data_IF_399545084141
#
_entry.id   IF_399545084141
#
_cell.length_a   1.000
_cell.length_b   1.000
_cell.length_c   1.000
_cell.angle_alpha   90.00
_cell.angle_beta   90.00
_cell.angle_gamma   90.00
#
_symmetry.space_group_name_H-M   'P 1'
#
loop_
_entity.id
_entity.type
_entity.pdbx_description
1 polymer ?
#
# COMPACT_ATOMS: atom_id res chain seq x y z
N UNK A 1 11.28 -4.23 -1.77
CA UNK A 1 10.57 -5.86 -0.77
C UNK A 1 11.41 -6.58 -1.48
N UNK A 2 11.70 -7.64 -0.85
CA UNK A 2 12.41 -8.92 -0.78
C UNK A 2 11.86 -9.65 0.34
N UNK A 3 11.86 -11.25 -0.90
CA UNK A 3 11.21 -12.01 -0.17
C UNK A 3 12.53 -13.30 -0.06
N UNK A 4 12.98 -13.51 0.47
CA UNK A 4 14.34 -14.88 1.31
C UNK A 4 15.14 -14.28 0.49
N UNK A 5 15.63 -13.18 0.61
CA UNK A 5 16.84 -12.35 -0.27
C UNK A 5 16.60 -12.11 -1.81
N UNK A 6 15.53 -12.51 -2.30
CA UNK A 6 15.50 -12.14 -3.65
C UNK A 6 14.58 -10.67 -3.67
N UNK A 7 14.96 -10.33 -5.05
CA UNK A 7 14.18 -8.55 -5.18
C UNK A 7 12.24 -9.29 -5.56
N UNK A 8 11.75 -8.59 -4.84
CA UNK A 8 10.29 -9.13 -5.22
C UNK A 8 9.77 -7.70 -5.96
N UNK A 9 9.52 -6.74 -5.88
CA UNK A 9 9.09 -5.04 -6.03
C UNK A 9 9.56 -4.19 -5.43
N UNK A 10 9.72 -3.41 -6.85
CA UNK A 10 9.91 -1.74 -5.89
C UNK A 10 8.92 -0.67 -6.09
N UNK A 11 8.27 -0.10 -5.18
CA UNK A 11 7.16 1.01 -5.16
C UNK A 11 7.73 2.36 -4.96
N UNK A 12 7.07 3.16 -5.89
CA UNK A 12 6.97 4.49 -5.05
C UNK A 12 5.68 4.75 -4.62
N UNK A 13 5.34 5.30 -3.38
CA UNK A 13 4.02 5.40 -2.96
C UNK A 13 4.57 7.07 -2.38
N UNK A 14 3.26 7.94 -2.79
CA UNK A 14 2.62 9.07 -2.73
C UNK A 14 1.96 9.15 -1.38
N UNK A 15 1.29 9.74 -0.49
CA UNK A 15 0.71 9.96 0.71
C UNK A 15 0.03 11.34 0.56
N UNK A 16 -0.70 11.89 0.10
CA UNK A 16 -1.18 13.27 0.02
C UNK A 16 -2.73 13.04 1.44
N UNK A 17 -2.20 13.65 2.26
CA UNK A 17 -3.71 14.62 3.59
C UNK A 17 -4.05 15.77 3.03
N UNK A 18 -5.53 15.81 2.90
CA UNK A 18 -6.30 17.11 2.54
C UNK A 18 -6.98 16.95 3.91
N UNK A 19 -7.43 18.12 4.09
CA UNK A 19 -8.06 18.50 5.08
C UNK A 19 -10.03 18.05 4.56
N UNK A 20 -10.96 16.97 4.86
CA UNK A 20 -12.17 16.85 4.88
C UNK A 20 -13.22 17.21 6.17
N UNK A 21 -13.53 18.20 5.91
CA UNK A 21 -14.50 19.04 7.22
C UNK A 21 -13.60 18.57 8.64
N UNK A 22 -14.09 17.79 9.67
CA UNK A 22 -13.45 17.61 10.55
C UNK A 22 -11.92 16.59 10.89
N UNK A 23 -12.42 15.89 9.79
CA UNK A 23 -11.62 14.54 9.32
C UNK A 23 -10.44 14.94 8.56
N UNK A 24 -9.76 14.28 7.69
CA UNK A 24 -8.65 13.99 6.71
C UNK A 24 -9.06 13.07 5.99
N UNK A 25 -9.07 13.47 4.57
CA UNK A 25 -8.78 12.48 3.12
C UNK A 25 -7.30 12.10 3.24
N UNK A 26 -7.32 11.18 2.73
CA UNK A 26 -5.63 10.46 2.59
C UNK A 26 -5.94 10.03 1.33
N UNK A 27 -4.96 10.64 0.24
CA UNK A 27 -5.21 9.61 -0.85
C UNK A 27 -3.81 8.67 -1.18
N UNK A 28 -3.54 7.54 -1.36
CA UNK A 28 -2.43 7.10 -1.70
C UNK A 28 -2.43 6.66 -2.55
N UNK A 29 -1.32 6.59 -3.41
CA UNK A 29 -0.89 6.47 -5.01
C UNK A 29 0.50 4.98 -5.02
N UNK A 30 0.29 4.07 -5.21
CA UNK A 30 1.49 3.05 -5.33
C UNK A 30 1.87 2.73 -7.12
N UNK A 31 2.67 3.14 -7.02
CA UNK A 31 3.10 2.98 -8.77
C UNK A 31 4.18 1.52 -8.32
N UNK A 32 4.18 0.24 -8.44
CA UNK A 32 4.72 -0.43 -8.47
C UNK A 32 5.10 -1.09 -9.33
N UNK A 33 6.77 -2.00 -9.44
CA UNK A 33 7.25 -2.69 -10.27
C UNK A 33 7.81 -4.12 -9.37
N UNK A 34 6.94 -5.12 -10.28
CA UNK A 34 7.14 -6.49 -9.45
C UNK A 34 8.05 -7.19 -10.50
N UNK A 35 9.03 -8.14 -9.95
CA UNK A 35 10.46 -8.61 -10.73
C UNK A 35 9.89 -10.00 -10.98
N UNK A 36 10.28 -10.54 -11.92
CA UNK A 36 10.56 -12.06 -12.47
C UNK A 36 9.20 -12.81 -11.99
N UNK A 37 9.59 -13.98 -11.28
CA UNK A 37 8.54 -14.73 -10.84
C UNK A 37 7.55 -14.29 -9.57
N UNK A 38 7.99 -13.30 -9.05
CA UNK A 38 6.53 -12.34 -8.63
C UNK A 38 5.82 -11.44 -9.24
N UNK A 39 6.28 -11.00 -11.31
CA UNK A 39 5.43 -10.48 -12.05
C UNK A 39 4.14 -10.93 -12.09
N UNK A 40 2.84 -11.47 -11.06
CA UNK A 40 2.13 -12.15 -11.03
C UNK A 40 0.96 -11.14 -10.78
N UNK A 41 -0.63 -11.75 -11.27
CA UNK A 41 -2.15 -11.06 -11.05
C UNK A 41 -2.17 -10.94 -9.72
N UNK A 42 -1.72 -12.41 -8.91
CA UNK A 42 -1.93 -12.41 -7.16
C UNK A 42 -0.98 -11.35 -7.01
N UNK A 43 0.21 -11.10 -7.17
CA UNK A 43 0.95 -10.29 -7.02
C UNK A 43 0.34 -8.77 -6.51
N UNK A 44 -0.03 -8.18 -7.69
CA UNK A 44 -0.69 -7.22 -7.96
C UNK A 44 -2.17 -6.96 -7.03
N UNK A 45 -3.10 -7.91 -6.74
CA UNK A 45 -4.17 -7.80 -6.14
C UNK A 45 -3.96 -8.07 -4.70
N UNK A 46 -2.74 -8.56 -4.16
CA UNK A 46 -2.60 -9.24 -2.89
C UNK A 46 -2.18 -7.17 -2.47
N UNK A 47 -1.27 -6.78 -3.32
CA UNK A 47 -1.25 -5.54 -2.45
C UNK A 47 -1.82 -4.99 -2.60
N UNK A 48 -2.68 -4.09 -2.98
CA UNK A 48 -4.01 -3.59 -2.94
C UNK A 48 -4.64 -3.73 -1.95
N UNK A 49 -5.23 -5.06 -1.68
CA UNK A 49 -5.81 -5.77 -0.80
C UNK A 49 -4.94 -5.89 0.82
N UNK A 50 -3.76 -6.40 0.60
CA UNK A 50 -2.77 -5.95 1.80
C UNK A 50 -2.67 -4.22 2.22
N UNK A 51 -2.60 -3.26 1.74
CA UNK A 51 -2.28 -2.02 1.78
C UNK A 51 -3.86 -1.18 1.98
N UNK A 52 -4.72 -1.80 1.61
CA UNK A 52 -6.40 -1.74 2.01
C UNK A 52 -5.93 -1.88 3.96
N UNK A 53 -6.04 -3.69 4.21
CA UNK A 53 -6.12 -3.76 5.54
C UNK A 53 -5.08 -2.86 6.55
N UNK A 54 -4.16 -2.35 5.87
CA UNK A 54 -2.90 -1.28 6.51
C UNK A 54 -3.81 -0.52 6.92
N UNK A 55 -4.45 0.19 6.00
CA UNK A 55 -5.68 1.79 6.39
C UNK A 55 -6.00 1.26 7.15
N UNK A 56 -7.19 -0.16 6.90
CA UNK A 56 -7.90 -0.09 8.04
C UNK A 56 -7.43 -0.51 9.35
N UNK A 57 -6.49 -1.21 10.11
CA UNK A 57 -5.61 -1.08 11.04
C UNK A 57 -5.36 0.47 11.16
N UNK A 58 -4.93 1.42 10.46
CA UNK A 58 -4.20 3.38 10.43
C UNK A 58 -5.51 3.54 11.37
N UNK A 59 -6.77 3.41 10.62
CA UNK A 59 -7.81 4.43 10.84
C UNK A 59 -8.71 3.89 12.71
N UNK A 60 -8.49 2.40 12.87
CA UNK A 60 -8.73 1.78 14.25
C UNK A 60 -7.75 2.37 15.35
N UNK A 61 -6.30 2.78 14.88
CA UNK A 61 -5.23 2.68 15.29
C UNK A 61 -5.44 4.27 16.22
N UNK A 62 -6.17 5.31 15.32
CA UNK A 62 -6.36 6.86 15.33
C UNK A 62 -7.40 6.98 16.28
N UNK A 63 -8.57 6.11 16.51
CA UNK A 63 -9.71 5.94 17.56
C UNK A 63 -9.47 6.13 18.54
N UNK A 64 -8.28 5.57 19.10
CA UNK A 64 -7.48 5.79 20.46
C UNK A 64 -7.21 7.08 21.14
#
# INVERSE_FOLDING_TARGET
MFIDGTPMSTSLAIIELKPDGAGTHLVMTESAAYYDQFATRESLLGREHGTNALFDALAASLER
#
